data_IF_391922925371
#
_entry.id   IF_391922925371
#
_cell.length_a   1.000
_cell.length_b   1.000
_cell.length_c   1.000
_cell.angle_alpha   90.00
_cell.angle_beta   90.00
_cell.angle_gamma   90.00
#
_symmetry.space_group_name_H-M   'P 1'
#
loop_
_entity.id
_entity.type
_entity.pdbx_description
1 polymer ?
#
# COMPACT_ATOMS: atom_id res chain seq x y z
N UNK A 1 15.13 -26.40 -25.83
CA UNK A 1 14.03 -25.73 -25.09
C UNK A 1 13.54 -24.19 -24.45
N UNK A 2 14.08 -23.20 -25.28
CA UNK A 2 14.08 -21.91 -24.19
C UNK A 2 12.31 -21.27 -24.27
N UNK A 3 12.19 -20.97 -23.48
CA UNK A 3 10.77 -20.43 -23.12
C UNK A 3 11.11 -19.07 -23.18
N UNK A 4 11.31 -18.58 -23.97
CA UNK A 4 11.53 -16.96 -24.11
C UNK A 4 10.39 -16.22 -22.85
N UNK A 5 10.96 -15.89 -21.69
CA UNK A 5 9.83 -15.17 -20.93
C UNK A 5 9.41 -13.97 -21.39
N UNK A 6 8.75 -13.21 -22.19
CA UNK A 6 8.40 -12.53 -22.96
C UNK A 6 7.79 -11.70 -21.43
N UNK A 7 8.50 -10.72 -20.83
CA UNK A 7 7.76 -10.10 -19.78
C UNK A 7 7.48 -8.52 -20.84
N UNK A 8 5.75 -7.96 -20.94
CA UNK A 8 4.77 -8.01 -21.39
C UNK A 8 4.94 -6.91 -21.68
N UNK A 9 5.84 -5.71 -20.71
CA UNK A 9 5.35 -4.29 -19.60
C UNK A 9 6.49 -3.15 -19.99
N UNK A 10 7.37 -3.63 -21.31
CA UNK A 10 7.48 -2.39 -21.84
C UNK A 10 7.81 -2.63 -23.87
N UNK A 11 6.32 -1.79 -23.67
CA UNK A 11 6.47 -1.05 -25.61
C UNK A 11 7.76 -0.05 -25.47
N UNK A 12 8.35 -0.59 -26.35
CA UNK A 12 9.36 0.08 -26.56
C UNK A 12 9.34 1.23 -27.66
N UNK A 13 10.16 2.74 -27.11
CA UNK A 13 9.74 4.26 -27.43
C UNK A 13 9.36 3.94 -28.68
N UNK A 14 10.05 3.38 -30.21
CA UNK A 14 9.38 3.30 -31.62
C UNK A 14 8.21 3.17 -31.70
N UNK A 15 7.41 2.40 -30.62
CA UNK A 15 5.57 1.99 -30.35
C UNK A 15 5.27 3.06 -30.29
N UNK A 16 5.60 3.87 -29.47
CA UNK A 16 5.11 5.21 -28.93
C UNK A 16 5.17 6.25 -30.11
N UNK A 17 6.13 6.19 -30.62
CA UNK A 17 6.40 7.66 -31.59
C UNK A 17 5.43 7.35 -32.95
N UNK A 18 5.08 6.07 -33.05
CA UNK A 18 3.79 5.82 -34.54
C UNK A 18 2.31 5.86 -34.56
N UNK A 19 2.14 5.99 -32.58
CA UNK A 19 0.54 6.45 -32.07
C UNK A 19 0.21 7.78 -32.47
N UNK A 20 -1.18 8.18 -32.84
CA UNK A 20 -1.47 9.30 -32.38
C UNK A 20 -1.84 10.27 -31.26
N UNK A 21 -1.99 11.27 -31.25
CA UNK A 21 -2.38 11.79 -29.83
C UNK A 21 -3.23 11.03 -28.71
N UNK A 22 -4.21 10.86 -29.96
CA UNK A 22 -5.31 9.94 -28.55
C UNK A 22 -5.12 8.31 -28.43
N UNK A 23 -4.46 8.06 -28.91
CA UNK A 23 -3.81 6.25 -28.70
C UNK A 23 -2.90 6.43 -27.71
N UNK A 24 -2.07 7.71 -27.93
CA UNK A 24 -0.97 7.77 -26.71
C UNK A 24 -1.96 8.45 -25.46
N UNK A 25 -2.70 8.87 -25.13
CA UNK A 25 -3.50 9.47 -24.03
C UNK A 25 -4.08 8.03 -23.15
N UNK A 26 -4.74 7.21 -24.59
CA UNK A 26 -5.15 5.91 -24.09
C UNK A 26 -4.23 5.27 -23.39
N UNK A 27 -3.07 5.21 -23.67
CA UNK A 27 -1.80 4.16 -23.49
C UNK A 27 -1.53 4.83 -21.96
N UNK A 28 -1.06 5.79 -21.82
CA UNK A 28 -0.53 6.61 -20.36
C UNK A 28 -1.93 6.27 -19.67
N UNK A 29 -2.89 6.56 -19.44
CA UNK A 29 -3.80 6.14 -18.60
C UNK A 29 -4.11 4.52 -18.42
N UNK A 30 -3.62 3.78 -18.88
CA UNK A 30 -4.30 2.46 -18.41
C UNK A 30 -2.64 2.10 -18.11
N UNK A 31 -1.82 2.47 -18.36
CA UNK A 31 -0.17 2.31 -17.48
C UNK A 31 -0.54 2.89 -16.33
N UNK A 32 -0.97 4.34 -16.11
CA UNK A 32 -1.50 4.66 -14.73
C UNK A 32 -2.39 3.87 -14.09
N UNK A 33 -2.98 3.30 -14.67
CA UNK A 33 -4.14 2.50 -14.21
C UNK A 33 -3.45 1.41 -13.32
N UNK A 34 -2.97 0.84 -14.23
CA UNK A 34 -1.93 -0.39 -14.15
C UNK A 34 -1.07 -0.31 -12.76
N UNK A 35 0.03 0.64 -12.88
CA UNK A 35 0.98 1.07 -11.78
C UNK A 35 0.08 1.17 -10.47
N UNK A 36 -0.91 2.23 -10.50
CA UNK A 36 -1.78 2.00 -9.44
C UNK A 36 -2.04 0.80 -8.45
N UNK A 37 -3.09 -0.05 -9.39
CA UNK A 37 -2.75 -1.44 -9.15
C UNK A 37 -2.58 -2.37 -8.69
N UNK A 38 -1.08 -1.89 -9.12
CA UNK A 38 0.14 -2.94 -8.57
C UNK A 38 0.32 -1.68 -7.36
N UNK A 39 0.38 -0.55 -6.92
CA UNK A 39 0.55 -0.18 -5.57
C UNK A 39 -0.44 -0.33 -4.51
N UNK A 40 -1.61 -0.73 -5.37
CA UNK A 40 -2.56 -1.13 -3.97
C UNK A 40 -2.42 -2.17 -4.00
N UNK A 41 -2.14 -3.52 -4.80
CA UNK A 41 -1.84 -4.69 -4.37
C UNK A 41 -0.95 -5.04 -3.35
N UNK A 42 0.64 -4.01 -4.09
CA UNK A 42 1.52 -4.56 -2.50
C UNK A 42 1.53 -3.44 -1.64
N UNK A 43 0.13 -2.62 -1.51
CA UNK A 43 -0.07 -1.80 0.14
C UNK A 43 0.49 -0.87 0.29
N UNK A 44 1.30 -0.68 -0.87
CA UNK A 44 2.04 0.93 -0.99
C UNK A 44 0.99 2.30 -0.32
N UNK A 45 0.05 1.62 -1.39
CA UNK A 45 -1.35 2.83 -0.77
C UNK A 45 -2.22 2.66 0.38
N UNK A 46 -1.70 1.74 1.08
CA UNK A 46 -2.30 0.94 2.60
C UNK A 46 -1.76 1.63 3.59
N UNK A 47 -0.14 1.70 3.42
CA UNK A 47 1.10 2.46 4.51
C UNK A 47 0.53 4.09 5.32
N UNK A 48 0.02 4.76 4.13
CA UNK A 48 -0.38 6.15 4.09
C UNK A 48 -1.81 6.09 4.76
N UNK A 49 -2.44 5.02 4.69
CA UNK A 49 -4.23 4.87 5.12
C UNK A 49 -3.96 4.16 6.79
N UNK A 50 -2.48 3.31 7.21
CA UNK A 50 -2.44 3.07 8.62
C UNK A 50 -2.38 4.37 9.32
N UNK A 51 -1.59 5.40 8.55
CA UNK A 51 -1.18 6.36 9.66
C UNK A 51 -1.97 7.04 10.04
N UNK A 52 -3.25 7.54 8.81
CA UNK A 52 -4.44 8.38 8.84
C UNK A 52 -5.44 7.56 10.08
N UNK A 53 -5.62 6.16 9.74
CA UNK A 53 -5.84 5.48 10.90
C UNK A 53 -5.74 5.51 12.39
N UNK A 54 -4.45 4.65 12.68
CA UNK A 54 -3.79 5.58 13.54
C UNK A 54 -3.77 6.90 14.41
N UNK A 55 -3.77 8.14 13.74
CA UNK A 55 -4.21 9.24 14.29
C UNK A 55 -6.25 9.23 14.95
N UNK A 56 -6.74 8.69 13.84
CA UNK A 56 -7.70 8.57 14.11
C UNK A 56 -8.40 8.00 15.28
N UNK A 57 -8.09 6.59 15.79
CA UNK A 57 -7.80 5.75 16.97
C UNK A 57 -7.04 7.00 18.00
N UNK A 58 -6.24 7.79 18.45
CA UNK A 58 -5.98 8.85 19.24
C UNK A 58 -6.89 10.05 18.93
N UNK A 59 -7.97 10.24 18.49
CA UNK A 59 -8.61 11.72 18.40
C UNK A 59 -7.96 12.95 18.29
N UNK A 60 -7.58 11.94 16.96
CA UNK A 60 -6.63 13.33 16.06
C UNK A 60 -5.04 13.47 16.63
N UNK A 61 -4.78 12.70 17.98
CA UNK A 61 -3.51 13.45 18.38
C UNK A 61 -2.51 12.60 17.75
N UNK A 62 -2.18 13.30 16.75
CA UNK A 62 -0.61 13.31 15.74
C UNK A 62 0.52 12.44 16.87
N UNK A 63 0.88 12.88 17.79
CA UNK A 63 2.41 12.96 18.32
C UNK A 63 2.14 11.20 19.35
N UNK A 64 0.41 11.02 19.94
CA UNK A 64 0.48 9.74 20.33
C UNK A 64 0.38 8.81 19.17
N UNK A 65 -0.51 8.76 17.92
CA UNK A 65 -0.39 7.85 17.15
C UNK A 65 1.13 7.42 16.70
N UNK A 66 1.93 8.64 16.01
CA UNK A 66 3.09 8.31 16.14
C UNK A 66 3.56 7.21 16.55
N UNK A 67 3.90 7.73 18.00
CA UNK A 67 4.85 7.03 19.02
C UNK A 67 3.82 5.53 19.45
N UNK A 68 2.79 5.17 19.07
CA UNK A 68 2.01 4.23 19.11
C UNK A 68 2.61 3.33 18.07
N UNK A 69 2.32 3.94 16.32
CA UNK A 69 2.83 3.11 15.81
C UNK A 69 4.62 2.69 15.66
N UNK A 70 5.75 3.52 16.33
CA UNK A 70 6.61 3.19 16.79
C UNK A 70 6.55 2.18 17.66
N UNK A 71 5.86 1.83 18.96
CA UNK A 71 5.79 0.88 20.13
C UNK A 71 5.50 -0.72 19.61
N UNK A 72 6.67 -1.09 19.91
CA UNK A 72 6.37 -2.53 20.45
C UNK A 72 5.16 -2.79 20.79
N UNK A 73 4.02 -3.70 20.28
CA UNK A 73 2.44 -3.92 20.82
C UNK A 73 2.68 -5.66 20.85
N UNK A 74 1.92 -6.20 22.05
CA UNK A 74 2.10 -7.27 22.60
C UNK A 74 0.72 -7.81 21.78
N UNK A 75 -0.13 -7.42 21.30
CA UNK A 75 -1.01 -8.02 20.11
C UNK A 75 -0.08 -8.46 18.89
N UNK A 76 0.73 -7.61 18.16
CA UNK A 76 1.81 -7.72 17.15
C UNK A 76 2.89 -8.74 17.70
N UNK A 77 3.00 -10.08 18.52
CA UNK A 77 3.94 -10.47 19.30
C UNK A 77 5.23 -9.45 19.28
N UNK A 78 4.65 -8.74 20.12
CA UNK A 78 6.14 -7.27 20.42
C UNK A 78 6.65 -6.82 19.34
N UNK A 79 6.03 -6.70 18.28
CA UNK A 79 6.37 -5.83 16.95
C UNK A 79 6.00 -4.48 17.06
N UNK A 80 5.91 -3.34 16.43
CA UNK A 80 5.77 -2.34 16.22
C UNK A 80 4.74 -2.23 15.07
N UNK A 81 3.65 -1.73 15.17
CA UNK A 81 2.96 -1.45 13.77
C UNK A 81 3.86 -1.21 12.81
N UNK A 82 5.08 0.04 12.63
CA UNK A 82 5.66 0.25 11.95
C UNK A 82 6.20 -1.17 11.40
N UNK A 83 6.40 -1.84 11.53
CA UNK A 83 7.66 -3.51 11.11
C UNK A 83 6.48 -4.25 10.62
N UNK A 84 5.74 -4.11 10.89
CA UNK A 84 4.03 -4.77 10.59
C UNK A 84 4.30 -4.04 8.74
N UNK A 85 4.30 -2.89 8.51
CA UNK A 85 3.40 -2.61 7.55
C UNK A 85 4.57 -2.87 6.03
N UNK A 86 5.64 -3.77 6.59
CA UNK A 86 6.70 -3.67 5.57
C UNK A 86 6.10 -5.21 4.47
N UNK A 87 5.03 -6.02 5.05
CA UNK A 87 4.42 -7.12 4.25
C UNK A 87 3.16 -6.83 4.11
N UNK A 88 2.18 -6.78 2.88
CA UNK A 88 0.86 -6.66 2.87
C UNK A 88 -0.18 -7.61 4.27
N UNK A 89 0.63 -8.65 4.53
CA UNK A 89 -0.93 -9.51 5.34
C UNK A 89 -0.21 -8.85 6.70
N UNK A 90 0.92 -8.15 7.19
CA UNK A 90 1.19 -6.89 8.28
C UNK A 90 0.25 -5.97 8.56
N UNK A 91 -0.06 -5.32 6.83
CA UNK A 91 -0.95 -3.99 6.99
C UNK A 91 -2.30 -4.71 7.77
N UNK A 92 -2.74 -5.64 7.15
CA UNK A 92 -4.59 -5.96 7.35
C UNK A 92 -4.11 -6.40 8.65
N UNK A 93 -2.64 -6.85 9.52
CA UNK A 93 -3.54 -7.31 10.84
C UNK A 93 -3.05 -5.90 11.99
N UNK A 94 -2.25 -5.34 11.12
CA UNK A 94 -2.19 -4.02 11.93
C UNK A 94 -3.70 -2.41 11.86
N UNK A 95 -4.67 -2.75 10.44
CA UNK A 95 -5.52 -2.30 10.99
C UNK A 95 -6.75 -3.17 11.21
N UNK A 96 -6.61 -4.24 11.36
CA UNK A 96 -7.33 -4.96 12.07
C UNK A 96 -7.65 -4.60 13.38
N UNK A 97 -6.06 -4.61 13.86
CA UNK A 97 -5.79 -3.93 15.40
C UNK A 97 -6.14 -2.63 15.46
N UNK A 98 -5.92 -1.61 14.79
CA UNK A 98 -6.59 -0.68 15.21
C UNK A 98 -8.37 -0.22 15.38
N UNK A 99 -9.37 -0.85 14.51
CA UNK A 99 -10.35 -1.10 14.29
C UNK A 99 -10.93 -1.80 15.39
N UNK A 100 -10.31 -2.97 16.38
CA UNK A 100 -10.70 -3.58 17.51
C UNK A 100 -10.59 -2.49 18.66
N UNK A 101 -9.06 -2.14 18.90
CA UNK A 101 -9.06 -0.98 19.52
C UNK A 101 -10.10 0.27 19.99
N UNK A 102 -10.39 0.56 18.15
CA UNK A 102 -11.60 1.77 18.44
C UNK A 102 -12.87 1.16 18.66
N UNK A 103 -13.28 0.11 18.47
CA UNK A 103 -14.22 -0.65 19.21
C UNK A 103 -14.16 -1.29 20.89
N UNK A 104 -12.89 -0.89 21.52
CA UNK A 104 -12.61 -1.39 22.70
C UNK A 104 -12.61 -2.60 22.98
N UNK A 105 -12.28 -3.10 22.05
CA UNK A 105 -11.79 -4.90 21.52
C UNK A 105 -9.96 -4.64 22.29
N UNK A 106 -9.75 -5.27 23.13
CA UNK A 106 -8.16 -5.77 23.34
C UNK A 106 -7.96 -7.46 23.74
N UNK A 107 -6.89 -7.32 22.67
CA UNK A 107 -6.51 -8.81 22.34
C UNK A 107 -5.56 -9.20 23.09
#
# INVERSE_FOLDING_TARGET
>A
METSERNPITHDVASLKKMGSLERKTYEMSQLKNSFNAAVADGLLRVPAVSERAVELFEGDVASAEKWLAAPNRALEWKSPNEMLSNPSGIDVVLKLIAQLQHGVYP
#
